data_IF_073827104047
#
_entry.id   IF_073827104047
#
_cell.length_a   1.000
_cell.length_b   1.000
_cell.length_c   1.000
_cell.angle_alpha   90.00
_cell.angle_beta   90.00
_cell.angle_gamma   90.00
#
_symmetry.space_group_name_H-M   'P 1'
#
loop_
_entity.id
_entity.type
_entity.pdbx_description
1 polymer ?
#
# COMPACT_ATOMS: atom_id res chain seq x y z
N UNK A 1 -2.27 -14.52 -6.34
CA UNK A 1 -2.04 -13.10 -5.79
C UNK A 1 -1.89 -13.61 -4.32
N UNK A 2 -0.92 -12.10 -3.56
CA UNK A 2 -0.83 -11.98 -2.18
C UNK A 2 -0.86 -10.83 -1.77
N UNK A 3 -1.74 -10.61 -1.27
CA UNK A 3 -2.13 -9.43 -0.21
C UNK A 3 -1.02 -9.15 0.70
N UNK A 4 -0.06 -7.91 0.31
CA UNK A 4 0.24 -7.40 1.50
C UNK A 4 -0.55 -6.82 2.59
N UNK A 5 -0.63 -7.14 3.74
CA UNK A 5 -1.34 -6.55 5.00
C UNK A 5 -0.61 -6.11 5.87
N UNK A 6 -0.85 -5.09 6.44
CA UNK A 6 -1.33 -3.60 6.08
C UNK A 6 -0.30 -2.36 5.18
N UNK A 7 -1.09 -1.39 4.53
CA UNK A 7 -0.38 -0.16 4.76
C UNK A 7 -1.91 0.48 5.29
N UNK A 8 -1.71 1.90 5.02
CA UNK A 8 -2.69 2.98 5.49
C UNK A 8 -3.17 3.94 5.04
N UNK A 9 -3.95 4.49 4.91
CA UNK A 9 -4.35 5.72 4.22
C UNK A 9 -4.80 6.50 5.32
N UNK A 10 -3.96 7.82 4.73
CA UNK A 10 -4.08 9.06 5.82
C UNK A 10 -4.79 10.07 5.24
N UNK A 11 -5.27 10.53 6.26
CA UNK A 11 -6.44 12.01 6.15
C UNK A 11 -5.99 13.21 4.94
N UNK A 12 -4.85 12.37 4.81
CA UNK A 12 -4.23 13.77 3.24
C UNK A 12 -4.37 12.69 2.20
N UNK A 13 -5.25 12.07 2.18
CA UNK A 13 -5.44 11.23 0.66
C UNK A 13 -4.74 10.53 -0.20
N UNK A 14 -4.03 10.38 0.94
CA UNK A 14 -2.63 9.47 0.18
C UNK A 14 -2.34 7.78 0.89
N UNK A 15 -1.90 6.73 0.39
CA UNK A 15 -1.33 5.51 0.87
C UNK A 15 0.31 6.14 1.46
N UNK A 16 0.47 5.04 2.82
CA UNK A 16 1.69 5.51 3.20
C UNK A 16 2.17 3.74 3.86
N UNK A 17 2.92 3.39 4.11
CA UNK A 17 3.72 2.04 4.86
C UNK A 17 3.03 1.97 6.05
N UNK A 18 2.59 1.22 6.41
CA UNK A 18 2.01 0.77 7.43
C UNK A 18 3.43 0.77 9.22
N UNK A 19 4.71 0.41 8.89
CA UNK A 19 6.04 0.81 9.42
C UNK A 19 7.28 0.97 8.55
N UNK A 20 7.98 1.80 9.66
CA UNK A 20 9.33 2.15 8.39
C UNK A 20 9.87 1.04 7.57
N UNK A 21 10.15 -0.11 8.42
CA UNK A 21 10.51 -1.48 8.15
C UNK A 21 10.21 -2.19 6.80
N UNK A 22 8.62 -1.35 6.01
CA UNK A 22 8.28 -1.78 5.01
C UNK A 22 9.40 -1.44 4.22
N UNK A 23 9.31 -0.15 4.39
CA UNK A 23 9.95 0.39 2.89
C UNK A 23 11.56 0.19 3.17
N UNK A 24 12.58 -0.03 4.63
CA UNK A 24 13.61 -0.23 4.12
C UNK A 24 14.32 -1.27 5.57
N UNK A 25 15.39 -1.73 5.09
CA UNK A 25 15.50 -3.19 5.87
C UNK A 25 16.44 -1.68 7.38
N UNK A 26 16.34 -3.12 8.38
CA UNK A 26 16.92 -2.30 9.62
C UNK A 26 18.60 -2.06 9.95
N UNK A 27 19.22 -2.52 8.64
CA UNK A 27 20.98 -2.21 8.51
C UNK A 27 20.88 -1.83 6.70
N UNK A 28 22.25 -1.22 6.48
CA UNK A 28 21.99 0.03 5.58
C UNK A 28 21.74 -1.15 3.98
N UNK A 29 22.40 -2.47 4.46
CA UNK A 29 22.11 -3.00 3.03
C UNK A 29 20.81 -4.10 3.05
N UNK A 30 19.99 -3.88 4.15
CA UNK A 30 19.38 -5.03 4.18
C UNK A 30 17.21 -4.68 3.52
N UNK A 31 16.86 -4.83 3.39
CA UNK A 31 15.74 -4.82 2.13
C UNK A 31 14.42 -4.91 3.25
N UNK A 32 13.49 -3.77 2.90
CA UNK A 32 12.25 -3.40 3.68
C UNK A 32 11.20 -4.88 2.99
N UNK A 33 10.15 -5.10 3.89
CA UNK A 33 9.31 -5.89 4.10
C UNK A 33 8.45 -5.84 2.46
N UNK A 34 8.52 -4.99 1.85
CA UNK A 34 7.79 -4.76 0.63
C UNK A 34 8.95 -5.26 -0.55
N UNK A 35 10.50 -4.80 -0.35
CA UNK A 35 10.91 -5.09 -1.52
C UNK A 35 11.17 -7.10 -1.09
N UNK A 36 10.93 -7.46 -0.37
CA UNK A 36 11.49 -8.77 -0.26
C UNK A 36 9.87 -9.93 -0.48
N UNK A 37 8.68 -9.49 -0.63
CA UNK A 37 7.79 -9.86 -0.78
C UNK A 37 7.39 -9.75 -2.53
N UNK A 38 8.20 -8.79 -3.01
CA UNK A 38 7.87 -8.28 -4.17
C UNK A 38 8.59 -9.01 -5.49
N UNK A 39 9.85 -9.73 -4.34
CA UNK A 39 11.10 -10.27 -5.48
C UNK A 39 10.45 -12.16 -5.59
N UNK A 40 9.71 -12.34 -5.08
CA UNK A 40 9.09 -13.59 -5.28
C UNK A 40 8.07 -13.92 -6.73
N UNK A 41 8.21 -12.40 -7.14
CA UNK A 41 8.14 -12.40 -8.57
C UNK A 41 8.95 -12.77 -9.92
N UNK A 42 10.34 -12.82 -9.24
CA UNK A 42 11.23 -13.52 -9.86
C UNK A 42 11.10 -14.85 -9.88
N UNK A 43 10.82 -15.20 -9.19
CA UNK A 43 10.67 -16.67 -9.15
C UNK A 43 9.19 -17.59 -9.72
N UNK A 44 8.15 -16.49 -9.68
CA UNK A 44 7.45 -16.70 -10.68
C UNK A 44 6.58 -15.06 -11.03
N UNK A 45 6.79 -15.25 -12.29
CA UNK A 45 6.45 -14.10 -12.71
C UNK A 45 5.03 -13.36 -13.14
N UNK A 46 4.03 -14.76 -12.87
CA UNK A 46 2.52 -14.75 -12.90
C UNK A 46 2.16 -14.44 -11.44
N UNK A 47 2.85 -14.15 -10.67
CA UNK A 47 2.28 -13.86 -9.30
C UNK A 47 2.16 -12.20 -9.39
N UNK A 48 0.97 -11.74 -9.06
CA UNK A 48 0.83 -10.40 -8.55
C UNK A 48 0.53 -9.82 -7.00
N UNK A 49 1.20 -9.06 -6.50
CA UNK A 49 1.08 -8.24 -5.16
C UNK A 49 0.31 -7.37 -4.84
N UNK A 50 -0.67 -7.42 -4.65
CA UNK A 50 -1.18 -6.05 -4.17
C UNK A 50 -0.91 -5.98 -2.27
N UNK A 51 -1.00 -4.74 -2.53
CA UNK A 51 -1.08 -3.70 -0.95
C UNK A 51 -2.61 -3.59 -0.52
N UNK A 52 -2.80 -4.37 0.50
CA UNK A 52 -4.45 -4.28 1.05
C UNK A 52 -3.98 -2.57 1.95
N UNK A 53 -4.71 -2.13 2.20
CA UNK A 53 -5.22 -0.80 2.94
C UNK A 53 -6.29 -1.24 4.05
N UNK A 54 -6.42 -0.68 5.13
CA UNK A 54 -7.28 -1.04 5.99
C UNK A 54 -7.58 -1.66 6.80
N UNK A 55 -8.27 -2.78 7.27
CA UNK A 55 -8.57 -3.43 8.02
C UNK A 55 -8.82 -3.09 9.41
N UNK A 56 -9.15 -4.37 10.53
CA UNK A 56 -9.93 -3.87 11.73
C UNK A 56 -8.97 -3.04 12.99
N UNK A 57 -7.64 -2.95 12.96
CA UNK A 57 -6.98 -2.31 13.50
C UNK A 57 -7.17 -0.79 13.11
N UNK A 58 -7.26 -0.66 11.82
CA UNK A 58 -7.30 0.98 11.11
C UNK A 58 -8.50 1.24 11.07
N UNK A 59 -7.96 2.71 12.00
CA UNK A 59 -9.61 3.30 11.98
C UNK A 59 -10.20 3.75 10.72
N UNK A 60 -11.61 4.15 10.62
CA UNK A 60 -12.22 4.61 9.57
C UNK A 60 -11.63 6.01 8.77
N UNK A 61 -11.21 6.69 9.67
CA UNK A 61 -10.92 7.77 9.56
C UNK A 61 -10.44 8.36 7.80
N UNK A 62 -9.35 7.67 7.33
CA UNK A 62 -8.88 7.78 6.46
C UNK A 62 -9.61 7.57 5.47
N UNK A 63 -10.59 6.38 5.66
CA UNK A 63 -11.64 6.35 4.50
C UNK A 63 -12.79 7.18 4.45
N UNK A 64 -13.35 7.73 5.49
CA UNK A 64 -14.20 8.87 5.46
C UNK A 64 -13.82 9.77 4.86
N UNK A 65 -12.43 10.35 4.92
CA UNK A 65 -12.18 11.43 4.12
C UNK A 65 -11.86 11.06 2.37
N UNK A 66 -11.35 9.98 2.42
CA UNK A 66 -11.43 9.71 1.05
C UNK A 66 -13.02 9.65 0.41
N UNK A 67 -13.79 9.41 1.01
CA UNK A 67 -15.31 8.90 0.63
C UNK A 67 -16.06 10.26 0.73
N UNK A 68 -15.50 11.39 1.49
CA UNK A 68 -16.36 12.55 1.46
C UNK A 68 -16.89 13.24 0.21
N UNK A 69 -16.34 13.11 -0.99
CA UNK A 69 -16.81 13.48 -2.33
C UNK A 69 -15.88 12.97 -3.75
N UNK A 70 -16.70 12.87 -5.00
CA UNK A 70 -15.81 13.16 -6.05
C UNK A 70 -14.22 13.30 -5.84
N UNK A 71 -13.71 14.69 -5.52
CA UNK A 71 -12.21 15.23 -5.63
C UNK A 71 -11.84 14.98 -5.02
N UNK A 72 -12.09 14.21 -3.13
CA UNK A 72 -11.70 13.32 -2.84
C UNK A 72 -11.08 11.97 -2.96
N UNK A 73 -11.96 11.34 -3.87
CA UNK A 73 -11.75 9.85 -4.39
C UNK A 73 -11.01 10.44 -5.46
N UNK A 74 -10.74 11.55 -6.21
CA UNK A 74 -10.04 11.22 -7.37
C UNK A 74 -8.70 11.63 -7.03
N UNK A 75 -8.33 12.40 -6.03
CA UNK A 75 -7.27 13.16 -5.54
C UNK A 75 -6.11 11.69 -5.08
N UNK A 76 -7.34 10.99 -3.99
CA UNK A 76 -7.11 9.80 -3.28
C UNK A 76 -6.35 8.41 -4.74
N UNK A 77 -7.37 8.58 -5.32
CA UNK A 77 -6.59 7.34 -6.90
C UNK A 77 -5.69 8.09 -7.44
N UNK A 78 -5.24 8.96 -7.46
CA UNK A 78 -4.29 9.68 -8.04
C UNK A 78 -2.79 9.07 -7.90
N UNK A 79 -3.10 9.51 -6.11
CA UNK A 79 -2.14 9.53 -4.84
C UNK A 79 -1.81 7.64 -5.28
N UNK A 80 -2.69 6.95 -4.68
CA UNK A 80 -2.43 6.04 -4.60
C UNK A 80 -2.15 5.11 -5.92
N UNK A 81 -2.29 5.33 -7.42
CA UNK A 81 -1.18 5.29 -8.63
C UNK A 81 0.18 5.39 -8.16
N UNK A 82 0.45 6.69 -8.12
CA UNK A 82 1.45 7.22 -7.96
C UNK A 82 2.44 6.44 -6.48
N UNK A 83 2.26 6.18 -5.62
CA UNK A 83 2.61 4.87 -4.56
C UNK A 83 2.75 3.38 -4.81
N UNK A 84 1.65 3.11 -5.50
CA UNK A 84 1.57 1.64 -5.59
C UNK A 84 2.81 0.97 -6.73
N UNK A 85 2.95 2.77 -7.97
CA UNK A 85 4.25 2.30 -8.62
C UNK A 85 5.22 2.63 -8.59
N UNK A 86 5.53 3.59 -7.25
CA UNK A 86 6.76 3.97 -6.89
C UNK A 86 7.46 2.84 -5.94
N UNK A 87 6.89 1.96 -5.07
CA UNK A 87 6.48 0.43 -4.44
C UNK A 87 6.69 -0.52 -5.44
N UNK A 88 6.57 -0.71 -6.64
CA UNK A 88 6.00 -1.37 -7.11
C UNK A 88 5.09 -2.86 -7.33
N UNK A 89 4.09 -2.37 -6.51
CA UNK A 89 2.73 -3.05 -6.48
C UNK A 89 2.04 -3.48 -7.84
N UNK A 90 1.54 -4.50 -7.63
CA UNK A 90 0.49 -4.80 -9.27
C UNK A 90 -0.66 -4.52 -8.74
N UNK A 91 -1.52 -3.57 -7.58
CA UNK A 91 -2.65 -3.25 -7.29
C UNK A 91 -2.91 -3.09 -5.86
N UNK A 92 -4.34 -2.37 -5.78
CA UNK A 92 -4.73 -2.00 -4.40
C UNK A 92 -5.70 -3.01 -3.86
N UNK A 93 -6.04 -3.42 -2.62
CA UNK A 93 -7.08 -4.07 -2.20
C UNK A 93 -7.37 -3.46 -0.89
N UNK A 94 -8.89 -2.72 -0.88
CA UNK A 94 -9.25 -1.99 0.19
C UNK A 94 -10.02 -2.27 1.05
N UNK A 95 -9.65 -2.50 2.02
CA UNK A 95 -10.47 -3.15 3.32
C UNK A 95 -10.88 -2.49 4.57
N UNK A 96 -11.78 -1.57 3.84
CA UNK A 96 -12.72 -0.77 4.81
C UNK A 96 -13.65 -1.48 5.97
#
# INVERSE_FOLDING_TARGET
HINFAFGKVLESLTLAPYEEDDLKGWTLNSKGMYERVLKLKETNPDLRVLLSVGGWTHASRGFNDVSKNDANIMTFVNNSIKFLRDNKFDGLDLDW
#
